data_IF_602776316230
#
_entry.id   IF_602776316230
#
_cell.length_a   1.000
_cell.length_b   1.000
_cell.length_c   1.000
_cell.angle_alpha   90.00
_cell.angle_beta   90.00
_cell.angle_gamma   90.00
#
_symmetry.space_group_name_H-M   'P 1'
#
loop_
_entity.id
_entity.type
_entity.pdbx_description
1 polymer ?
#
# COMPACT_ATOMS: atom_id res chain seq x y z
N UNK A 1 44.65 25.81 40.01
CA UNK A 1 42.89 25.48 39.02
C UNK A 1 42.00 23.91 38.42
N UNK A 2 40.95 23.74 39.73
CA UNK A 2 40.90 22.20 39.40
C UNK A 2 40.33 22.20 38.18
N UNK A 3 40.53 21.12 36.85
CA UNK A 3 39.77 20.68 35.74
C UNK A 3 38.57 20.14 36.18
N UNK A 4 36.96 20.78 35.72
CA UNK A 4 35.81 20.26 35.98
C UNK A 4 35.67 19.18 34.80
N UNK A 5 35.89 17.76 35.37
CA UNK A 5 35.40 16.75 34.78
C UNK A 5 34.32 16.69 34.24
N UNK A 6 33.76 16.51 33.26
CA UNK A 6 32.71 16.22 32.07
C UNK A 6 31.86 15.69 33.22
N UNK A 7 30.67 16.08 33.50
CA UNK A 7 29.74 15.36 34.65
C UNK A 7 28.85 14.19 34.04
N UNK A 8 29.66 12.99 34.20
CA UNK A 8 29.10 11.81 33.63
C UNK A 8 27.93 11.68 33.75
N UNK A 9 26.79 11.93 35.17
CA UNK A 9 25.53 11.79 35.24
C UNK A 9 24.80 12.78 33.88
N UNK A 10 25.27 13.53 33.10
CA UNK A 10 24.53 14.02 32.04
C UNK A 10 24.78 13.18 30.61
N UNK A 11 26.07 12.40 30.63
CA UNK A 11 26.23 11.86 29.24
C UNK A 11 25.47 10.81 29.42
N UNK A 12 25.36 10.17 30.75
CA UNK A 12 24.22 8.65 30.87
C UNK A 12 23.23 9.24 30.67
N UNK A 13 22.75 10.46 31.01
CA UNK A 13 21.08 11.03 30.78
C UNK A 13 20.97 11.17 29.30
N UNK A 14 21.54 11.16 28.60
CA UNK A 14 21.44 11.50 26.89
C UNK A 14 21.49 10.39 26.32
N UNK A 15 22.42 9.67 26.68
CA UNK A 15 22.14 7.91 26.05
C UNK A 15 21.41 7.74 26.38
N UNK A 16 20.71 7.28 27.44
CA UNK A 16 19.54 6.87 28.03
C UNK A 16 18.23 7.48 27.12
N UNK A 17 18.16 8.71 26.64
CA UNK A 17 17.27 9.66 25.81
C UNK A 17 17.06 8.90 24.56
N UNK A 18 18.46 9.04 24.11
CA UNK A 18 18.47 8.45 22.97
C UNK A 18 18.08 7.17 22.62
N UNK A 19 18.37 6.05 23.43
CA UNK A 19 18.11 4.48 23.09
C UNK A 19 16.12 4.66 23.63
N UNK A 20 15.72 5.32 24.74
CA UNK A 20 14.27 5.44 24.57
C UNK A 20 13.75 5.99 23.35
N UNK A 21 14.31 7.22 22.68
CA UNK A 21 13.38 7.36 21.08
C UNK A 21 13.90 7.14 20.26
N UNK A 22 14.84 6.14 20.37
CA UNK A 22 15.02 4.65 19.07
C UNK A 22 14.43 3.67 19.36
N UNK A 23 13.95 3.11 20.95
CA UNK A 23 13.07 1.80 20.73
C UNK A 23 12.02 2.59 20.33
N UNK A 24 11.32 3.93 20.94
CA UNK A 24 10.37 4.09 20.09
C UNK A 24 9.94 4.93 19.07
N UNK A 25 10.67 4.61 18.04
CA UNK A 25 10.73 4.56 16.61
C UNK A 25 10.57 3.56 15.65
N UNK A 26 11.24 2.35 16.77
CA UNK A 26 10.81 0.53 16.33
C UNK A 26 9.75 0.32 16.69
N UNK A 27 9.44 1.01 17.45
CA UNK A 27 7.68 0.51 17.91
C UNK A 27 6.63 1.15 17.21
N UNK A 28 6.79 1.83 16.37
CA UNK A 28 5.45 2.67 15.65
C UNK A 28 4.70 1.27 14.60
N UNK A 29 3.98 1.55 14.77
CA UNK A 29 3.24 0.39 13.29
C UNK A 29 3.92 0.96 12.21
N UNK A 30 4.09 0.13 11.25
CA UNK A 30 4.39 0.85 9.74
C UNK A 30 3.15 0.27 9.07
N UNK A 31 2.93 2.10 9.03
CA UNK A 31 1.57 2.54 7.92
C UNK A 31 2.34 2.00 6.27
N UNK A 32 1.40 0.70 6.09
CA UNK A 32 1.92 0.34 4.60
C UNK A 32 0.81 1.40 3.99
N UNK A 33 1.10 1.57 2.61
CA UNK A 33 0.57 2.40 2.03
C UNK A 33 -0.56 1.34 1.24
N UNK A 34 -1.94 1.80 1.01
CA UNK A 34 -2.87 0.75 0.70
C UNK A 34 -2.94 0.80 -0.89
N UNK A 35 -2.09 0.36 -1.30
CA UNK A 35 -2.03 -0.16 -3.42
C UNK A 35 -3.01 -0.27 -3.77
N UNK A 36 -4.40 -0.54 -2.88
CA UNK A 36 -5.41 -0.34 -3.20
C UNK A 36 -6.22 0.67 -4.03
N UNK A 37 -6.21 1.74 -2.69
CA UNK A 37 -6.64 2.88 -2.44
C UNK A 37 -5.91 3.74 -3.39
N UNK A 38 -4.39 3.22 -3.37
CA UNK A 38 -3.42 4.51 -4.55
C UNK A 38 -4.25 4.08 -5.87
N UNK A 39 -4.20 2.82 -6.29
CA UNK A 39 -4.71 2.53 -7.91
C UNK A 39 -6.15 2.90 -7.99
N UNK A 40 -6.65 2.87 -7.25
CA UNK A 40 -8.35 3.49 -7.21
C UNK A 40 -8.25 4.98 -7.40
N UNK A 41 -7.29 5.83 -6.55
CA UNK A 41 -6.81 7.32 -6.70
C UNK A 41 -6.60 7.94 -8.53
N UNK A 42 -5.52 6.66 -8.52
CA UNK A 42 -4.85 7.04 -10.28
C UNK A 42 -6.32 6.67 -11.30
N UNK A 43 -6.67 5.56 -11.09
CA UNK A 43 -8.14 5.13 -12.29
C UNK A 43 -9.01 6.21 -12.05
N UNK A 44 -9.59 6.92 -10.77
CA UNK A 44 -10.13 7.68 -10.95
C UNK A 44 -10.21 8.81 -10.91
N UNK A 45 -9.10 9.58 -12.00
CA UNK A 45 -7.96 10.75 -12.27
C UNK A 45 -9.05 10.98 -13.65
N UNK A 46 -9.40 12.12 -14.13
CA UNK A 46 -9.97 12.75 -15.48
C UNK A 46 -9.27 11.88 -16.77
N UNK A 47 -8.13 12.18 -16.40
CA UNK A 47 -7.71 11.50 -17.71
C UNK A 47 -7.62 10.11 -17.79
N UNK A 48 -8.15 9.48 -17.20
CA UNK A 48 -8.21 8.11 -16.65
C UNK A 48 -9.73 7.47 -16.95
N UNK A 49 -10.26 7.77 -16.06
CA UNK A 49 -11.52 7.55 -16.34
C UNK A 49 -12.39 8.35 -16.73
N UNK A 50 -12.14 9.33 -17.35
CA UNK A 50 -13.01 10.48 -18.04
C UNK A 50 -12.52 10.57 -19.72
N UNK A 51 -11.51 9.16 -19.55
CA UNK A 51 -11.33 8.93 -21.14
C UNK A 51 -12.71 7.63 -21.68
N UNK A 52 -13.29 7.02 -21.07
CA UNK A 52 -14.51 6.14 -21.11
C UNK A 52 -15.48 7.34 -21.24
N UNK A 53 -15.79 7.77 -22.07
CA UNK A 53 -17.20 8.64 -22.43
C UNK A 53 -18.10 8.81 -21.89
N UNK A 54 -19.29 8.88 -21.41
CA UNK A 54 -20.45 9.19 -20.53
C UNK A 54 -20.46 8.77 -19.33
N UNK A 55 -21.10 9.21 -18.13
CA UNK A 55 -21.34 8.96 -16.93
C UNK A 55 -21.20 7.54 -16.64
N UNK A 56 -22.19 6.77 -17.02
CA UNK A 56 -22.51 4.67 -17.41
C UNK A 56 -21.13 4.41 -17.63
N UNK A 57 -20.89 4.54 -18.65
CA UNK A 57 -19.31 4.14 -19.31
C UNK A 57 -18.26 4.15 -18.49
N UNK A 58 -17.86 5.44 -17.56
CA UNK A 58 -17.43 5.76 -15.95
C UNK A 58 -17.31 4.86 -15.36
N UNK A 59 -18.45 4.74 -14.52
CA UNK A 59 -18.87 3.86 -13.85
C UNK A 59 -18.67 2.03 -14.21
N UNK A 60 -19.29 2.14 -15.24
CA UNK A 60 -18.96 0.73 -15.51
C UNK A 60 -17.55 0.15 -16.09
N UNK A 61 -16.14 1.18 -16.19
CA UNK A 61 -14.80 1.11 -16.24
C UNK A 61 -14.07 0.90 -14.47
N UNK A 62 -14.54 1.89 -13.78
CA UNK A 62 -14.57 1.70 -12.40
C UNK A 62 -14.85 0.33 -11.56
N UNK A 63 -16.32 0.10 -11.91
CA UNK A 63 -16.54 -1.20 -11.69
C UNK A 63 -16.27 -2.59 -11.94
N UNK A 64 -15.15 -2.71 -13.42
CA UNK A 64 -14.59 -3.62 -13.85
C UNK A 64 -13.07 -3.45 -12.89
N UNK A 65 -12.57 -2.33 -12.64
CA UNK A 65 -11.42 -2.94 -12.33
C UNK A 65 -11.67 -3.02 -10.59
N UNK A 66 -12.34 -2.72 -9.76
CA UNK A 66 -12.89 -3.07 -8.86
C UNK A 66 -12.54 -4.35 -8.87
N UNK A 67 -13.23 -5.26 -9.82
CA UNK A 67 -13.86 -6.51 -9.81
C UNK A 67 -12.36 -7.31 -10.07
N UNK A 68 -11.90 -6.89 -11.09
CA UNK A 68 -10.27 -7.42 -11.13
C UNK A 68 -9.15 -7.06 -9.85
N UNK A 69 -8.98 -6.50 -9.67
CA UNK A 69 -8.31 -6.01 -8.09
C UNK A 69 -8.91 -7.42 -7.25
N UNK A 70 -10.39 -6.83 -6.75
CA UNK A 70 -10.53 -8.36 -6.12
C UNK A 70 -10.47 -9.71 -6.67
N UNK A 71 -10.60 -9.92 -7.55
CA UNK A 71 -10.45 -11.26 -7.98
C UNK A 71 -9.00 -11.66 -8.16
N UNK A 72 -8.02 -10.53 -8.40
CA UNK A 72 -6.48 -10.70 -8.54
C UNK A 72 -5.99 -10.71 -7.04
N UNK A 73 -6.45 -10.36 -5.88
CA UNK A 73 -5.91 -10.33 -4.76
C UNK A 73 -6.44 -11.56 -3.99
N UNK A 74 -7.55 -11.94 -4.43
CA UNK A 74 -8.15 -13.89 -4.05
C UNK A 74 -7.57 -14.61 -4.68
N UNK A 75 -6.55 -14.60 -5.64
CA UNK A 75 -6.19 -15.50 -6.46
C UNK A 75 -4.70 -15.61 -5.61
N UNK A 76 -4.48 -14.60 -4.88
CA UNK A 76 -2.81 -14.35 -4.20
C UNK A 76 -3.11 -15.26 -2.73
N UNK A 77 -3.96 -14.26 -1.98
CA UNK A 77 -4.59 -15.04 -0.46
C UNK A 77 -5.97 -14.63 -0.60
N UNK A 78 -6.70 -16.33 -1.04
CA UNK A 78 -8.27 -16.34 -0.68
C UNK A 78 -8.25 -16.56 0.42
N UNK A 79 -9.33 -15.15 0.19
CA UNK A 79 -10.36 -14.45 1.36
C UNK A 79 -11.68 -14.47 0.81
N UNK A 80 -12.43 -14.19 -0.29
CA UNK A 80 -13.73 -14.41 -1.12
C UNK A 80 -13.42 -15.41 -2.19
N UNK A 81 -14.65 -16.20 -2.76
CA UNK A 81 -14.62 -16.36 -4.12
C UNK A 81 -14.06 -15.71 -4.71
N UNK A 82 -13.77 -15.56 -6.18
CA UNK A 82 -13.39 -14.58 -7.30
C UNK A 82 -14.68 -14.78 -8.22
N UNK A 83 -14.92 -13.48 -8.82
CA UNK A 83 -16.18 -13.25 -9.20
C UNK A 83 -16.16 -13.82 -11.14
N UNK A 84 -14.72 -13.42 -11.07
CA UNK A 84 -14.12 -14.47 -12.91
C UNK A 84 -13.38 -15.36 -12.57
N UNK A 85 -13.20 -16.31 -13.35
CA UNK A 85 -12.65 -17.57 -13.23
C UNK A 85 -11.32 -17.27 -13.37
N UNK A 86 -9.89 -16.66 -12.37
CA UNK A 86 -8.49 -16.58 -12.08
C UNK A 86 -7.56 -17.67 -11.72
N UNK A 87 -6.68 -18.08 -12.64
CA UNK A 87 -5.91 -19.46 -12.03
C UNK A 87 -5.52 -18.90 -10.72
N UNK A 88 -4.93 -19.43 -9.71
CA UNK A 88 -4.10 -19.24 -8.85
C UNK A 88 -3.14 -18.49 -8.73
N UNK A 89 -2.28 -17.69 -7.82
CA UNK A 89 -1.57 -17.07 -8.43
C UNK A 89 0.04 -17.59 -8.27
N UNK A 90 1.20 -17.70 -8.64
CA UNK A 90 2.38 -18.26 -8.18
C UNK A 90 2.57 -18.43 -6.93
N UNK A 91 3.38 -19.25 -6.27
CA UNK A 91 4.28 -19.01 -5.15
C UNK A 91 4.76 -17.70 -5.15
N UNK A 92 4.93 -16.76 -4.10
CA UNK A 92 5.74 -15.75 -3.60
C UNK A 92 4.72 -14.56 -4.67
N UNK A 93 3.35 -14.46 -5.09
CA UNK A 93 3.45 -13.61 -5.79
C UNK A 93 3.01 -11.72 -5.13
N UNK A 94 3.46 -10.90 -5.27
CA UNK A 94 3.57 -9.45 -4.76
C UNK A 94 1.74 -8.79 -5.03
N UNK A 95 1.59 -8.93 -4.12
CA UNK A 95 -0.05 -7.90 -4.04
C UNK A 95 -0.14 -6.68 -4.71
N UNK A 96 0.78 -5.95 -4.41
CA UNK A 96 1.34 -4.85 -4.97
C UNK A 96 1.21 -4.85 -6.60
N UNK A 97 1.67 -5.71 -7.77
CA UNK A 97 1.99 -5.98 -8.60
C UNK A 97 1.03 -6.26 -8.92
N UNK A 98 0.38 -7.26 -8.45
CA UNK A 98 -0.84 -7.82 -8.57
C UNK A 98 -1.93 -6.76 -9.46
N UNK A 99 -2.67 -6.00 -8.15
CA UNK A 99 -3.45 -4.75 -8.12
C UNK A 99 -2.76 -3.87 -9.03
N UNK A 100 -1.51 -3.13 -9.54
CA UNK A 100 -1.34 -2.63 -10.54
C UNK A 100 -1.26 -3.37 -12.17
N UNK A 101 -1.17 -4.65 -12.05
CA UNK A 101 -1.72 -5.58 -13.22
C UNK A 101 -3.23 -5.37 -13.86
N UNK A 102 -3.99 -5.86 -12.87
CA UNK A 102 -5.38 -5.85 -12.75
C UNK A 102 -6.06 -4.42 -13.07
N UNK A 103 -5.72 -3.36 -12.90
CA UNK A 103 -5.81 -2.02 -12.79
C UNK A 103 -5.71 -1.85 -14.04
N UNK A 104 -4.62 -2.16 -14.38
CA UNK A 104 -4.03 -2.01 -16.07
C UNK A 104 -4.25 -2.31 -16.80
N UNK A 105 -5.29 -3.67 -16.51
CA UNK A 105 -5.84 -4.61 -17.67
C UNK A 105 -6.80 -3.78 -17.99
N UNK A 106 -7.68 -4.28 -16.62
CA UNK A 106 -9.15 -3.64 -16.76
C UNK A 106 -9.91 -2.39 -17.36
N UNK A 107 -8.48 -1.69 -17.59
CA UNK A 107 -8.30 0.09 -18.45
C UNK A 107 -8.06 -0.26 -19.84
N UNK A 108 -6.94 -1.39 -19.86
CA UNK A 108 -6.68 -0.74 -21.37
C UNK A 108 -6.60 -2.42 -22.25
N UNK A 109 -7.49 -3.07 -21.40
CA UNK A 109 -7.37 -4.62 -22.29
C UNK A 109 -8.71 -4.94 -22.55
#
# INVERSE_FOLDING_TARGET
>A
MPALLPNSRRARRRIRTSLVAAALMLALPQVHADVVLDWNQVAATAPVVGSFGGPYQQFRSMAIVQIAVHDALNSITPRYHTYSVVPPAPAGASSDAAVAAATRYALLG
#
